data_IF_832329146462
#
_entry.id   IF_832329146462
#
_cell.length_a   1.000
_cell.length_b   1.000
_cell.length_c   1.000
_cell.angle_alpha   90.00
_cell.angle_beta   90.00
_cell.angle_gamma   90.00
#
_symmetry.space_group_name_H-M   'P 1'
#
loop_
_entity.id
_entity.type
_entity.pdbx_description
1 polymer ?
#
# COMPACT_ATOMS: atom_id res chain seq x y z
N UNK A 1 53.09 44.92 -95.96
CA UNK A 1 52.71 44.33 -96.89
C UNK A 1 53.78 44.69 -98.22
N UNK A 2 54.07 43.33 -98.70
CA UNK A 2 55.08 43.59 -99.60
C UNK A 2 54.96 43.07 -100.75
N UNK A 3 54.52 43.79 -102.10
CA UNK A 3 53.97 43.86 -103.14
C UNK A 3 54.73 41.99 -103.74
N UNK A 4 53.71 41.10 -103.99
CA UNK A 4 53.82 39.94 -104.23
C UNK A 4 54.94 40.05 -105.50
N UNK A 5 56.24 39.49 -105.33
CA UNK A 5 56.85 39.48 -106.47
C UNK A 5 56.15 38.67 -107.85
N UNK A 6 56.25 38.99 -108.72
CA UNK A 6 56.07 37.97 -109.78
C UNK A 6 56.75 37.51 -110.47
N UNK A 7 56.67 35.94 -110.41
CA UNK A 7 57.58 35.16 -110.79
C UNK A 7 57.52 34.96 -111.65
N UNK A 8 58.96 34.99 -112.55
CA UNK A 8 59.40 35.16 -114.02
C UNK A 8 59.99 33.99 -114.49
N UNK A 9 59.32 33.48 -115.15
CA UNK A 9 59.48 32.30 -116.10
C UNK A 9 60.14 31.65 -117.13
N UNK A 10 61.08 31.00 -117.40
CA UNK A 10 61.81 30.88 -118.36
C UNK A 10 61.39 29.92 -119.51
N UNK A 11 60.20 29.82 -119.34
CA UNK A 11 59.08 29.18 -120.60
C UNK A 11 57.66 29.18 -120.32
N UNK A 12 56.68 29.32 -120.93
CA UNK A 12 55.61 29.06 -121.03
C UNK A 12 55.20 27.83 -120.18
N UNK A 13 55.71 26.62 -120.40
CA UNK A 13 55.87 25.22 -119.28
C UNK A 13 56.25 25.41 -118.11
N UNK A 14 56.77 26.20 -117.57
CA UNK A 14 57.20 26.80 -116.36
C UNK A 14 56.43 27.48 -115.62
N UNK A 15 55.66 28.57 -115.86
CA UNK A 15 54.63 29.02 -115.51
C UNK A 15 53.09 28.52 -115.54
N UNK A 16 53.03 27.50 -116.41
CA UNK A 16 51.77 26.73 -116.47
C UNK A 16 52.16 25.83 -114.91
N UNK A 17 53.22 25.63 -114.96
CA UNK A 17 53.49 23.95 -113.95
C UNK A 17 53.70 25.08 -112.50
N UNK A 18 53.67 26.15 -112.28
CA UNK A 18 53.61 27.24 -111.57
C UNK A 18 52.56 27.32 -110.75
N UNK A 19 51.61 28.03 -111.97
CA UNK A 19 50.65 28.36 -111.37
C UNK A 19 49.57 27.27 -110.92
N UNK A 20 49.34 25.81 -111.86
CA UNK A 20 48.96 24.97 -111.16
C UNK A 20 49.30 24.18 -109.86
N UNK A 21 50.55 24.48 -109.67
CA UNK A 21 51.03 23.78 -107.75
C UNK A 21 50.55 24.94 -107.09
N UNK A 22 50.73 26.74 -107.44
CA UNK A 22 49.87 27.35 -106.61
C UNK A 22 48.15 26.94 -106.26
N UNK A 23 47.48 26.15 -107.42
CA UNK A 23 46.23 25.95 -107.38
C UNK A 23 46.08 25.28 -106.59
N UNK A 24 46.65 23.92 -106.58
CA UNK A 24 46.73 22.63 -106.16
C UNK A 24 46.81 23.43 -104.60
N UNK A 25 48.00 23.34 -104.36
CA UNK A 25 48.24 24.42 -102.93
C UNK A 25 47.41 25.31 -102.33
N UNK A 26 46.48 25.60 -102.81
CA UNK A 26 45.38 26.47 -102.58
C UNK A 26 44.74 25.72 -101.92
N UNK A 27 44.02 24.50 -103.01
CA UNK A 27 42.94 23.80 -102.98
C UNK A 27 42.82 22.98 -101.78
N UNK A 28 44.19 22.29 -101.30
CA UNK A 28 45.12 21.78 -100.30
C UNK A 28 44.41 22.47 -99.25
N UNK A 29 44.69 23.44 -98.96
CA UNK A 29 44.17 24.60 -97.89
C UNK A 29 43.01 24.70 -97.50
N UNK A 30 42.45 24.71 -98.81
CA UNK A 30 40.83 25.03 -98.56
C UNK A 30 40.44 23.85 -98.11
N UNK A 31 40.25 22.43 -98.45
CA UNK A 31 40.25 21.49 -98.04
C UNK A 31 40.57 21.03 -96.69
N UNK A 32 41.86 21.17 -96.01
CA UNK A 32 42.38 21.20 -94.90
C UNK A 32 41.71 22.37 -93.74
N UNK A 33 41.35 23.32 -94.03
CA UNK A 33 40.64 24.15 -93.19
C UNK A 33 39.32 23.78 -93.00
N UNK A 34 38.29 23.31 -94.69
CA UNK A 34 37.00 22.55 -94.66
C UNK A 34 37.17 21.46 -93.77
N UNK A 35 38.08 20.54 -93.66
CA UNK A 35 38.47 18.94 -92.50
C UNK A 35 38.16 20.06 -91.19
N UNK A 36 39.09 20.83 -90.82
CA UNK A 36 39.14 21.56 -89.44
C UNK A 36 38.09 22.36 -88.69
N UNK A 37 37.25 22.70 -89.91
CA UNK A 37 35.95 23.61 -89.96
C UNK A 37 34.85 22.07 -89.17
N UNK A 38 35.21 20.99 -89.84
CA UNK A 38 34.10 20.24 -89.93
C UNK A 38 34.25 19.51 -88.10
N UNK A 39 35.33 19.25 -88.23
CA UNK A 39 36.39 18.91 -87.07
C UNK A 39 35.51 19.95 -85.67
N UNK A 40 35.72 20.83 -86.00
CA UNK A 40 35.41 21.55 -84.55
C UNK A 40 34.02 21.73 -84.51
N UNK A 41 33.10 21.65 -85.72
CA UNK A 41 31.25 21.56 -85.36
C UNK A 41 31.03 20.25 -85.05
N UNK A 42 31.64 19.26 -85.35
CA UNK A 42 31.73 17.63 -84.63
C UNK A 42 31.68 17.70 -83.09
N UNK A 43 33.53 18.22 -82.47
CA UNK A 43 33.76 18.65 -81.06
C UNK A 43 32.91 19.64 -80.32
N UNK A 44 31.96 20.21 -81.40
CA UNK A 44 31.08 21.20 -80.44
C UNK A 44 29.91 20.69 -80.37
N UNK A 45 29.34 19.78 -81.24
CA UNK A 45 28.14 19.24 -81.27
C UNK A 45 28.28 17.75 -79.80
N UNK A 46 29.39 17.55 -79.58
CA UNK A 46 29.52 16.25 -79.23
C UNK A 46 29.53 16.91 -77.83
N UNK A 47 30.21 18.03 -77.66
CA UNK A 47 30.65 18.81 -76.23
C UNK A 47 29.13 19.16 -75.74
N UNK A 48 28.81 19.65 -76.76
CA UNK A 48 27.06 20.12 -76.55
C UNK A 48 26.14 18.97 -75.81
N UNK A 49 26.10 18.42 -76.18
CA UNK A 49 25.49 16.90 -75.98
C UNK A 49 25.69 16.00 -74.67
N UNK A 50 27.38 16.59 -74.25
CA UNK A 50 27.77 16.36 -72.76
C UNK A 50 27.52 17.02 -71.80
N UNK A 51 27.08 18.26 -71.91
CA UNK A 51 26.77 18.91 -71.51
C UNK A 51 25.08 19.35 -70.93
N UNK A 52 24.58 18.79 -72.18
CA UNK A 52 23.25 18.62 -71.79
C UNK A 52 22.85 17.08 -70.71
N UNK A 53 23.58 16.15 -71.11
CA UNK A 53 23.62 15.42 -70.15
C UNK A 53 24.05 15.42 -68.86
N UNK A 54 24.81 16.42 -68.47
CA UNK A 54 25.37 16.86 -67.15
C UNK A 54 23.89 17.53 -66.62
N UNK A 55 23.75 18.43 -67.17
CA UNK A 55 22.48 19.32 -67.20
C UNK A 55 21.08 18.53 -66.60
N UNK A 56 20.94 17.32 -67.52
CA UNK A 56 19.88 16.86 -67.20
C UNK A 56 20.23 15.83 -66.45
N UNK A 57 21.29 15.50 -65.40
CA UNK A 57 21.38 14.40 -64.38
C UNK A 57 21.49 15.31 -63.13
N UNK A 58 21.76 16.51 -63.22
CA UNK A 58 21.87 17.72 -62.18
C UNK A 58 19.94 17.99 -62.00
N UNK A 59 19.32 18.11 -62.75
CA UNK A 59 17.78 18.32 -62.55
C UNK A 59 16.69 17.36 -62.19
N UNK A 60 17.59 16.22 -62.53
CA UNK A 60 16.62 14.67 -61.58
C UNK A 60 17.37 14.94 -60.58
N UNK A 61 18.78 14.63 -60.48
CA UNK A 61 19.33 14.83 -58.99
C UNK A 61 18.47 15.71 -57.72
N UNK A 62 18.26 17.14 -58.52
CA UNK A 62 17.81 17.90 -57.53
C UNK A 62 16.08 17.74 -57.56
N UNK A 63 15.34 17.35 -58.23
CA UNK A 63 13.85 16.26 -58.11
C UNK A 63 14.17 15.68 -57.00
N UNK A 64 14.96 14.42 -57.18
CA UNK A 64 15.52 13.94 -56.36
C UNK A 64 15.11 14.17 -54.73
N UNK A 65 16.20 15.07 -54.54
CA UNK A 65 16.85 15.91 -53.57
C UNK A 65 15.39 16.66 -52.93
N UNK A 66 13.72 17.85 -53.86
CA UNK A 66 13.26 18.25 -53.68
C UNK A 66 12.22 17.13 -53.02
N UNK A 67 11.74 15.50 -53.48
CA UNK A 67 10.86 14.98 -53.29
C UNK A 67 11.22 14.16 -52.04
N UNK A 68 12.78 14.13 -51.93
CA UNK A 68 12.91 13.59 -50.35
C UNK A 68 13.19 14.54 -49.06
N UNK A 69 13.38 15.55 -49.29
CA UNK A 69 13.16 16.93 -48.67
C UNK A 69 11.20 17.05 -47.95
N UNK A 70 10.01 16.86 -49.28
CA UNK A 70 9.01 17.16 -48.64
C UNK A 70 8.81 15.87 -48.06
N UNK A 71 9.34 14.62 -48.37
CA UNK A 71 8.67 13.53 -47.39
C UNK A 71 9.20 13.96 -45.75
N UNK A 72 10.64 14.01 -46.00
CA UNK A 72 11.14 14.12 -44.64
C UNK A 72 10.72 15.27 -44.03
N UNK A 73 10.03 16.58 -44.66
CA UNK A 73 8.85 17.15 -44.00
C UNK A 73 7.69 16.77 -43.63
N UNK A 74 7.30 15.94 -43.97
CA UNK A 74 5.57 15.40 -43.36
C UNK A 74 5.92 14.32 -42.32
N UNK A 75 6.79 13.65 -42.40
CA UNK A 75 7.74 12.59 -41.39
C UNK A 75 7.84 13.20 -40.28
N UNK A 76 8.40 14.51 -40.26
CA UNK A 76 8.73 15.76 -38.99
C UNK A 76 7.61 15.96 -38.33
N UNK A 77 6.77 16.56 -39.43
CA UNK A 77 5.50 17.34 -38.77
C UNK A 77 4.54 15.75 -38.28
N UNK A 78 4.37 15.07 -38.83
CA UNK A 78 3.70 13.46 -38.66
C UNK A 78 4.28 13.28 -37.10
N UNK A 79 5.38 13.25 -36.99
CA UNK A 79 5.95 12.99 -35.53
C UNK A 79 5.46 13.99 -34.17
N UNK A 80 5.57 15.06 -34.98
CA UNK A 80 5.88 16.47 -33.93
C UNK A 80 4.10 16.56 -33.66
N UNK A 81 3.00 15.97 -34.54
CA UNK A 81 1.70 15.67 -34.46
C UNK A 81 1.34 15.17 -33.39
N UNK A 82 2.18 13.61 -33.50
CA UNK A 82 2.10 12.77 -32.50
C UNK A 82 2.69 12.72 -31.24
N UNK A 83 4.13 13.43 -31.51
CA UNK A 83 4.76 13.72 -30.09
C UNK A 83 3.19 14.99 -29.21
N UNK A 84 3.15 15.75 -29.72
CA UNK A 84 2.57 16.62 -29.17
C UNK A 84 1.12 16.03 -28.40
N UNK A 85 0.22 15.03 -29.34
CA UNK A 85 -1.37 14.62 -29.04
C UNK A 85 -0.88 13.56 -27.85
N UNK A 86 0.43 12.82 -27.74
CA UNK A 86 0.80 12.16 -26.44
C UNK A 86 1.00 13.14 -24.83
N UNK A 87 1.71 13.88 -25.48
CA UNK A 87 1.96 14.89 -24.72
C UNK A 87 1.06 15.46 -24.07
N UNK A 88 0.00 16.02 -24.22
CA UNK A 88 -0.88 16.61 -24.06
C UNK A 88 -1.95 15.54 -23.35
N UNK A 89 -1.96 14.37 -24.04
CA UNK A 89 -2.66 13.23 -23.47
C UNK A 89 -2.04 13.15 -21.93
N UNK A 90 -1.04 12.81 -21.63
CA UNK A 90 0.05 12.56 -20.56
C UNK A 90 -0.32 13.78 -19.15
N UNK A 91 -0.27 14.90 -19.71
CA UNK A 91 -0.36 15.73 -19.22
C UNK A 91 -1.69 15.91 -18.71
N UNK A 92 -2.97 15.83 -19.13
CA UNK A 92 -4.31 15.45 -18.68
C UNK A 92 -4.49 14.32 -17.71
N UNK A 93 -3.63 13.19 -17.92
CA UNK A 93 -3.69 12.04 -17.16
C UNK A 93 -2.93 12.46 -15.78
N UNK A 94 -2.13 13.25 -16.02
CA UNK A 94 -1.30 13.34 -14.35
C UNK A 94 -1.91 14.62 -13.70
N UNK A 95 -2.47 15.31 -14.48
CA UNK A 95 -3.57 16.58 -13.77
C UNK A 95 -4.76 16.04 -13.32
N UNK A 96 -5.18 14.82 -14.19
CA UNK A 96 -6.38 14.11 -13.29
C UNK A 96 -5.84 12.82 -11.56
N UNK A 97 -4.89 12.54 -11.88
CA UNK A 97 -4.25 11.48 -10.98
C UNK A 97 -3.92 12.70 -9.67
N UNK A 98 -3.69 13.70 -10.08
CA UNK A 98 -2.76 14.91 -9.15
C UNK A 98 -4.25 15.50 -8.29
N UNK A 99 -5.60 15.69 -9.27
CA UNK A 99 -6.70 15.69 -8.39
C UNK A 99 -6.83 14.69 -7.51
N UNK A 100 -7.07 13.43 -8.28
CA UNK A 100 -7.24 11.91 -7.17
C UNK A 100 -6.95 11.52 -6.09
N UNK A 101 -5.46 12.44 -6.06
CA UNK A 101 -4.60 12.10 -4.84
C UNK A 101 -4.74 13.36 -3.19
N UNK A 102 -4.98 14.34 -4.27
CA UNK A 102 -5.94 15.88 -3.80
C UNK A 102 -7.09 15.31 -2.63
N UNK A 103 -7.69 14.82 -3.66
CA UNK A 103 -9.29 14.38 -2.73
C UNK A 103 -9.20 13.19 -2.03
N UNK A 104 -8.70 11.84 -2.22
CA UNK A 104 -8.20 10.82 -1.49
C UNK A 104 -7.27 11.14 0.33
N UNK A 105 -6.17 12.37 -0.50
CA UNK A 105 -5.30 12.93 0.84
C UNK A 105 -6.01 13.49 2.06
N UNK A 106 -7.04 14.31 1.00
CA UNK A 106 -8.18 15.61 2.04
C UNK A 106 -9.42 14.07 2.50
N UNK A 107 -9.93 13.43 2.21
CA UNK A 107 -10.84 12.37 2.65
C UNK A 107 -10.08 11.61 3.72
N UNK A 108 -8.96 11.23 3.59
CA UNK A 108 -8.11 10.44 4.70
C UNK A 108 -8.16 11.46 6.13
N UNK A 109 -7.51 12.74 5.55
CA UNK A 109 -7.48 13.42 6.72
C UNK A 109 -8.78 14.29 7.65
N UNK A 110 -9.88 13.86 6.67
CA UNK A 110 -10.91 13.77 7.18
C UNK A 110 -11.71 12.46 8.13
N UNK A 111 -11.40 11.55 8.00
CA UNK A 111 -11.22 10.22 8.58
C UNK A 111 -10.52 10.18 9.70
N UNK A 112 -9.64 10.78 9.35
CA UNK A 112 -8.60 10.55 10.49
C UNK A 112 -8.84 11.55 12.07
N UNK A 113 -9.49 12.75 11.61
CA UNK A 113 -10.28 13.76 12.32
C UNK A 113 -11.29 12.97 12.73
N UNK A 114 -12.23 12.23 12.04
CA UNK A 114 -13.38 11.77 12.87
C UNK A 114 -12.95 10.58 14.00
N UNK A 115 -11.96 10.15 13.42
CA UNK A 115 -11.63 8.96 14.29
C UNK A 115 -11.08 9.91 15.84
N UNK A 116 -10.60 10.31 16.05
CA UNK A 116 -10.11 10.94 16.90
C UNK A 116 -10.91 11.86 18.11
N UNK A 117 -12.32 12.51 17.08
CA UNK A 117 -13.69 12.76 17.94
C UNK A 117 -14.17 11.69 18.38
N UNK A 118 -14.28 10.28 17.78
CA UNK A 118 -14.76 9.35 17.97
C UNK A 118 -14.22 8.77 19.37
N UNK A 119 -12.75 8.94 19.53
CA UNK A 119 -12.28 8.29 20.58
C UNK A 119 -12.58 9.27 21.37
N UNK A 120 -12.40 10.51 21.78
CA UNK A 120 -12.59 11.72 22.72
C UNK A 120 -14.56 11.28 23.35
N UNK A 121 -15.43 10.95 22.28
CA UNK A 121 -16.83 10.56 22.55
C UNK A 121 -16.55 9.16 23.56
N UNK A 122 -16.20 8.62 23.16
CA UNK A 122 -16.12 7.27 24.40
C UNK A 122 -14.97 7.21 25.38
N UNK A 123 -14.27 8.06 25.35
CA UNK A 123 -13.66 8.41 26.58
C UNK A 123 -14.60 9.09 27.46
N UNK A 124 -15.53 10.33 27.19
CA UNK A 124 -16.49 10.55 27.69
C UNK A 124 -17.66 9.78 28.12
N UNK A 125 -17.84 9.00 27.40
CA UNK A 125 -18.80 8.09 27.77
C UNK A 125 -18.56 7.06 28.96
N UNK A 126 -17.06 6.55 28.47
CA UNK A 126 -16.69 5.99 29.96
C UNK A 126 -16.34 6.85 31.21
N UNK A 127 -16.37 8.07 31.01
CA UNK A 127 -16.62 8.75 32.00
C UNK A 127 -17.74 8.76 33.07
N UNK A 128 -18.88 9.15 32.07
CA UNK A 128 -19.72 8.84 32.58
C UNK A 128 -20.11 7.35 32.91
N UNK A 129 -20.12 6.83 32.80
CA UNK A 129 -20.43 5.48 32.76
C UNK A 129 -19.82 5.55 33.88
N UNK A 130 -18.38 5.45 34.79
CA UNK A 130 -17.65 5.66 35.99
C UNK A 130 -18.44 6.18 37.13
N UNK A 131 -19.14 7.49 36.11
CA UNK A 131 -19.95 8.05 37.57
C UNK A 131 -21.42 7.27 37.89
N UNK A 132 -21.91 6.85 36.82
CA UNK A 132 -23.36 6.21 36.91
C UNK A 132 -22.86 5.22 38.21
N UNK A 133 -22.20 4.33 37.90
CA UNK A 133 -22.10 3.69 38.47
C UNK A 133 -21.30 3.74 40.15
N UNK A 134 -20.14 4.90 40.69
CA UNK A 134 -20.20 5.39 41.63
C UNK A 134 -21.65 5.93 42.09
N UNK A 135 -22.13 6.35 41.63
CA UNK A 135 -23.37 6.85 42.07
C UNK A 135 -24.45 6.18 42.79
N UNK A 136 -24.31 4.97 41.78
CA UNK A 136 -25.40 3.55 42.04
C UNK A 136 -24.50 3.11 43.46
N UNK A 137 -23.60 3.08 43.49
CA UNK A 137 -22.98 2.51 44.87
C UNK A 137 -23.06 3.18 45.87
N UNK A 138 -23.45 4.19 45.62
CA UNK A 138 -23.19 5.27 46.72
C UNK A 138 -24.99 5.17 47.29
N UNK A 139 -25.93 4.91 46.37
CA UNK A 139 -27.13 4.73 46.94
C UNK A 139 -27.58 3.65 47.38
N UNK A 140 -26.44 2.24 47.06
CA UNK A 140 -26.71 0.49 47.14
C UNK A 140 -26.12 0.98 49.11
N UNK A 141 -24.77 2.04 49.56
CA UNK A 141 -24.29 2.07 50.54
C UNK A 141 -25.58 2.76 51.76
N UNK A 142 -26.10 3.85 50.88
CA UNK A 142 -27.08 4.42 52.11
C UNK A 142 -28.36 3.18 52.68
N UNK A 143 -28.86 2.90 51.26
CA UNK A 143 -29.90 1.56 51.35
C UNK A 143 -29.99 0.89 52.61
N UNK A 144 -28.41 0.09 52.53
CA UNK A 144 -28.21 -0.97 53.87
C UNK A 144 -27.85 -0.39 54.67
N UNK A 145 -27.49 0.92 54.95
CA UNK A 145 -27.38 1.35 56.28
C UNK A 145 -29.17 1.65 56.84
N UNK A 146 -29.71 2.22 55.97
CA UNK A 146 -31.10 2.07 55.85
C UNK A 146 -31.92 0.61 56.47
N UNK A 147 -31.98 -0.22 56.20
CA UNK A 147 -31.93 -1.58 56.09
C UNK A 147 -31.20 -2.26 57.32
N UNK A 148 -30.05 -1.75 57.98
CA UNK A 148 -29.39 -2.00 59.00
C UNK A 148 -29.94 -0.95 60.23
N UNK A 149 -30.19 -0.15 59.96
CA UNK A 149 -31.13 0.40 61.19
C UNK A 149 -32.49 0.00 61.50
N UNK A 150 -33.37 0.10 60.17
CA UNK A 150 -34.65 -1.01 60.17
C UNK A 150 -34.85 -2.10 61.28
N UNK A 151 -33.65 -2.93 60.57
CA UNK A 151 -33.26 -4.23 61.28
C UNK A 151 -33.04 -3.84 62.86
N UNK A 152 -32.33 -3.20 63.04
CA UNK A 152 -32.01 -2.59 64.78
C UNK A 152 -33.56 -1.79 65.56
N UNK A 153 -34.50 -1.16 64.75
CA UNK A 153 -35.48 -1.23 65.70
C UNK A 153 -36.29 -1.96 65.48
N UNK A 154 -36.71 -3.27 64.50
CA UNK A 154 -37.30 -4.03 64.48
C UNK A 154 -36.66 -4.92 65.82
N UNK A 155 -35.55 -5.27 66.45
CA UNK A 155 -35.46 -6.13 66.88
C UNK A 155 -35.43 -5.04 68.28
N UNK A 156 -35.06 -3.69 68.47
CA UNK A 156 -36.06 -2.83 69.74
C UNK A 156 -37.31 -2.94 70.28
N UNK A 157 -38.10 -3.02 69.43
CA UNK A 157 -39.48 -3.51 69.14
C UNK A 157 -40.09 -4.93 69.87
N UNK A 158 -39.16 -5.93 69.51
CA UNK A 158 -39.45 -7.54 69.54
C UNK A 158 -38.96 -7.13 70.94
N UNK A 159 -37.62 -6.94 71.65
CA UNK A 159 -37.82 -6.61 73.02
C UNK A 159 -38.76 -5.84 73.68
N UNK A 160 -38.82 -4.58 73.65
CA UNK A 160 -40.50 -4.16 74.09
C UNK A 160 -41.72 -4.94 74.06
N UNK A 161 -42.13 -5.92 73.01
CA UNK A 161 -42.56 -6.67 73.28
C UNK A 161 -42.60 -8.12 74.41
N UNK A 162 -41.47 -8.87 74.08
CA UNK A 162 -41.28 -9.49 75.08
C UNK A 162 -40.96 -9.19 76.39
N UNK A 163 -41.00 -7.62 76.83
CA UNK A 163 -40.52 -7.39 77.92
C UNK A 163 -42.66 -7.05 78.75
N UNK A 164 -43.28 -6.46 77.53
CA UNK A 164 -44.94 -6.40 77.70
C UNK A 164 -45.01 -7.81 78.12
N UNK A 165 -45.37 -8.83 77.78
CA UNK A 165 -45.68 -10.45 77.89
C UNK A 165 -44.81 -10.47 79.26
N UNK A 166 -43.66 -10.10 79.59
CA UNK A 166 -43.23 -10.69 80.98
C UNK A 166 -44.19 -9.54 82.29
N UNK A 167 -43.94 -8.62 81.63
CA UNK A 167 -44.96 -7.87 82.67
C UNK A 167 -46.33 -8.25 82.81
N UNK A 168 -47.32 -8.61 81.65
CA UNK A 168 -48.12 -9.18 81.97
C UNK A 168 -48.53 -10.43 82.57
N UNK A 169 -47.70 -11.30 82.43
CA UNK A 169 -47.27 -12.78 82.90
C UNK A 169 -46.88 -12.49 84.61
N UNK A 170 -46.02 -11.65 84.96
CA UNK A 170 -46.20 -11.13 86.51
C UNK A 170 -47.20 -10.69 87.16
N UNK A 171 -47.87 -9.83 85.87
CA UNK A 171 -48.87 -9.64 86.41
C UNK A 171 -50.63 -10.28 86.77
N UNK A 172 -50.26 -11.60 86.08
CA UNK A 172 -51.15 -12.71 86.33
C UNK A 172 -50.96 -13.08 87.32
N UNK A 173 -49.08 -14.03 87.49
CA UNK A 173 -49.01 -14.40 88.78
C UNK A 173 -49.25 -13.52 90.12
N UNK A 174 -48.87 -11.84 89.91
CA UNK A 174 -49.52 -11.32 91.36
C UNK A 174 -50.73 -10.91 91.35
N UNK A 175 -51.67 -11.72 90.86
CA UNK A 175 -53.22 -11.92 90.96
C UNK A 175 -53.42 -13.24 91.07
N UNK A 176 -52.52 -13.97 90.88
CA UNK A 176 -53.27 -15.11 91.36
C UNK A 176 -52.70 -15.39 92.98
N UNK A 177 -51.19 -15.28 92.92
CA UNK A 177 -51.20 -15.05 94.42
C UNK A 177 -51.72 -13.94 95.66
N UNK A 178 -52.34 -12.62 95.11
CA UNK A 178 -53.44 -12.36 95.88
C UNK A 178 -54.67 -13.53 95.67
N UNK A 179 -55.04 -13.92 95.04
CA UNK A 179 -56.07 -14.95 95.38
C UNK A 179 -55.89 -15.99 96.45
N UNK A 180 -54.91 -16.62 96.09
CA UNK A 180 -54.07 -17.68 96.93
C UNK A 180 -54.49 -16.77 98.36
N UNK A 181 -54.13 -15.84 98.53
CA UNK A 181 -53.58 -15.38 99.73
C UNK A 181 -55.29 -15.17 100.56
N UNK A 182 -55.98 -14.60 99.76
CA UNK A 182 -57.47 -14.65 99.88
C UNK A 182 -58.04 -15.82 100.75
N UNK A 183 -57.62 -16.93 99.75
CA UNK A 183 -57.99 -18.45 100.22
C UNK A 183 -57.27 -18.77 101.86
N UNK A 184 -55.97 -18.31 101.60
CA UNK A 184 -55.24 -18.68 103.34
C UNK A 184 -55.72 -17.91 104.20
N UNK A 185 -56.57 -16.41 104.18
CA UNK A 185 -56.84 -15.62 105.01
C UNK A 185 -58.22 -16.26 105.46
N UNK A 186 -58.70 -16.77 104.09
CA UNK A 186 -59.82 -17.84 104.73
C UNK A 186 -60.17 -19.04 105.65
N UNK A 187 -58.75 -19.58 105.05
CA UNK A 187 -58.59 -20.87 105.32
C UNK A 187 -57.53 -20.71 107.25
N UNK A 188 -57.28 -19.64 107.23
CA UNK A 188 -56.64 -19.14 108.53
C UNK A 188 -58.09 -19.19 109.85
N UNK A 189 -59.15 -19.31 109.40
CA UNK A 189 -59.88 -19.65 110.07
C UNK A 189 -60.15 -20.80 110.76
N UNK A 190 -59.22 -21.89 110.78
CA UNK A 190 -59.53 -23.08 111.49
C UNK A 190 -57.98 -23.61 112.05
N UNK A 191 -58.38 -24.10 113.25
CA UNK A 191 -56.82 -23.87 113.90
C UNK A 191 -56.01 -25.40 113.87
N UNK A 192 -55.18 -25.22 114.29
CA UNK A 192 -53.50 -25.93 113.62
C UNK A 192 -53.10 -27.37 114.11
N UNK A 193 -52.47 -28.42 113.56
CA UNK A 193 -51.99 -29.03 114.03
C UNK A 193 -50.17 -29.26 113.31
N UNK A 194 -49.25 -29.35 114.30
CA UNK A 194 -48.05 -29.46 114.19
C UNK A 194 -47.04 -30.16 113.57
N UNK A 195 -45.77 -30.30 113.74
CA UNK A 195 -44.53 -31.13 113.68
C UNK A 195 -43.81 -30.89 112.11
N UNK A 196 -42.67 -31.31 112.03
CA UNK A 196 -41.68 -30.81 112.72
C UNK A 196 -40.12 -31.73 112.05
N UNK A 197 -39.09 -30.62 111.62
CA UNK A 197 -38.09 -30.88 112.07
C UNK A 197 -37.29 -32.13 110.55
N UNK A 198 -35.81 -31.56 110.56
CA UNK A 198 -34.59 -32.22 110.63
C UNK A 198 -34.05 -32.72 109.04
N UNK A 199 -32.76 -32.17 108.79
CA UNK A 199 -31.57 -32.56 108.52
C UNK A 199 -31.14 -33.09 107.18
N UNK A 200 -30.07 -32.51 106.61
CA UNK A 200 -28.77 -32.98 106.06
C UNK A 200 -28.57 -33.57 104.96
N UNK A 201 -28.01 -33.12 103.70
CA UNK A 201 -26.14 -33.20 103.49
C UNK A 201 -25.96 -33.05 102.40
N UNK A 202 -24.82 -32.47 102.37
CA UNK A 202 -23.37 -31.96 101.99
C UNK A 202 -22.97 -32.47 100.12
N UNK A 203 -22.56 -31.99 99.61
CA UNK A 203 -21.61 -32.26 98.77
C UNK A 203 -22.02 -32.52 97.14
N UNK A 204 -21.38 -31.69 96.54
CA UNK A 204 -19.96 -31.45 95.46
C UNK A 204 -20.05 -30.66 94.59
N UNK A 205 -18.98 -29.77 94.18
CA UNK A 205 -18.13 -29.27 92.64
C UNK A 205 -18.86 -28.24 91.87
N UNK A 206 -17.94 -27.54 92.10
CA UNK A 206 -17.46 -26.30 91.43
C UNK A 206 -17.16 -26.96 89.81
N UNK A 207 -17.30 -25.94 89.06
CA UNK A 207 -16.30 -26.19 87.73
C UNK A 207 -17.51 -26.47 86.61
N UNK A 208 -17.71 -25.43 85.79
CA UNK A 208 -18.21 -25.82 84.33
C UNK A 208 -17.56 -24.66 83.73
N UNK A 209 -16.70 -24.70 82.40
CA UNK A 209 -16.29 -23.98 81.81
C UNK A 209 -16.91 -24.18 80.25
N UNK A 210 -17.36 -22.72 79.63
CA UNK A 210 -18.31 -22.76 78.42
C UNK A 210 -16.66 -23.42 77.27
N UNK A 211 -17.21 -23.23 75.92
CA UNK A 211 -17.34 -24.14 75.43
C UNK A 211 -16.31 -24.84 73.98
N UNK A 212 -16.28 -25.80 73.22
CA UNK A 212 -15.37 -25.43 72.13
C UNK A 212 -15.58 -26.67 70.95
N UNK A 213 -16.07 -26.21 69.45
CA UNK A 213 -16.30 -27.15 68.52
C UNK A 213 -17.58 -27.32 67.99
N UNK A 214 -17.85 -27.62 66.98
CA UNK A 214 -17.26 -27.71 65.39
C UNK A 214 -17.45 -26.31 64.56
N UNK A 215 -16.62 -25.52 64.03
CA UNK A 215 -17.32 -24.89 62.35
C UNK A 215 -16.89 -26.05 61.41
N UNK A 216 -18.09 -26.88 60.41
CA UNK A 216 -18.53 -27.41 58.97
C UNK A 216 -17.86 -25.92 58.48
N UNK A 217 -17.31 -25.64 57.01
CA UNK A 217 -18.27 -26.31 56.31
C UNK A 217 -17.27 -27.15 54.84
N UNK A 218 -18.41 -27.89 53.87
CA UNK A 218 -17.69 -28.95 53.01
C UNK A 218 -18.60 -28.12 52.16
N UNK A 219 -18.51 -28.15 50.78
CA UNK A 219 -19.07 -27.72 49.30
C UNK A 219 -18.45 -26.69 48.72
N UNK A 220 -17.42 -26.76 48.06
CA UNK A 220 -17.28 -27.47 46.41
C UNK A 220 -18.60 -26.57 45.61
N UNK A 221 -18.09 -26.14 44.42
CA UNK A 221 -17.38 -25.91 43.08
C UNK A 221 -17.40 -24.99 42.66
N UNK A 222 -16.87 -24.33 41.39
CA UNK A 222 -15.67 -24.75 40.93
C UNK A 222 -15.19 -23.58 39.49
N UNK A 223 -14.17 -24.03 39.07
CA UNK A 223 -13.97 -23.01 37.89
C UNK A 223 -13.23 -21.76 38.04
N UNK A 224 -12.67 -20.48 37.14
CA UNK A 224 -11.66 -21.04 36.26
C UNK A 224 -10.66 -19.58 36.14
N UNK A 225 -9.36 -19.41 35.10
CA UNK A 225 -8.70 -18.29 36.00
C UNK A 225 -8.40 -17.31 34.52
N UNK A 226 -8.33 -15.78 35.31
CA UNK A 226 -7.70 -14.70 34.21
C UNK A 226 -6.43 -14.21 35.07
N UNK A 227 -5.57 -14.36 34.34
CA UNK A 227 -4.59 -13.70 33.27
C UNK A 227 -3.91 -12.72 34.02
N UNK A 228 -2.95 -12.74 34.93
CA UNK A 228 -1.69 -11.53 34.75
C UNK A 228 -0.99 -11.59 34.11
N UNK A 229 -1.03 -10.75 33.25
CA UNK A 229 0.01 -10.32 32.70
C UNK A 229 1.54 -9.77 32.60
N UNK A 230 2.35 -10.79 32.19
CA UNK A 230 3.71 -10.73 31.75
C UNK A 230 4.66 -10.70 30.73
N UNK A 231 5.10 -10.01 30.62
CA UNK A 231 6.03 -9.54 29.22
C UNK A 231 7.17 -10.47 29.12
N UNK A 232 7.37 -10.92 28.01
CA UNK A 232 8.81 -11.99 28.10
C UNK A 232 8.48 -13.02 26.57
N UNK A 233 9.57 -12.25 25.79
CA UNK A 233 9.94 -13.07 24.73
C UNK A 233 9.70 -14.83 24.66
N UNK A 234 9.52 -16.15 24.05
CA UNK A 234 9.63 -16.94 23.76
C UNK A 234 9.22 -17.27 22.78
N UNK A 235 10.06 -17.83 21.25
CA UNK A 235 9.54 -18.98 20.41
C UNK A 235 9.36 -19.97 20.81
N UNK A 236 7.99 -20.55 20.77
CA UNK A 236 7.80 -21.90 20.95
C UNK A 236 6.20 -21.95 21.16
N UNK A 237 5.09 -22.29 20.40
CA UNK A 237 3.87 -23.78 20.23
C UNK A 237 2.95 -23.35 20.76
N UNK A 238 2.56 -21.92 20.52
CA UNK A 238 1.34 -21.92 20.99
C UNK A 238 0.27 -22.07 19.61
N UNK A 239 -0.76 -23.11 19.96
CA UNK A 239 -1.33 -22.99 18.59
C UNK A 239 -1.99 -22.49 18.20
N UNK A 240 -1.86 -22.19 16.93
CA UNK A 240 -3.19 -20.84 16.24
C UNK A 240 -4.59 -21.13 16.77
N UNK A 241 -5.30 -20.67 17.09
CA UNK A 241 -6.63 -20.23 17.02
C UNK A 241 -7.27 -21.01 15.56
N UNK A 242 -8.26 -21.84 15.47
CA UNK A 242 -8.72 -22.33 14.65
C UNK A 242 -9.23 -21.13 13.15
N UNK A 243 -9.68 -20.23 13.49
CA UNK A 243 -9.83 -18.78 12.84
C UNK A 243 -8.31 -18.44 12.41
N UNK A 244 -7.15 -18.21 13.13
CA UNK A 244 -6.21 -17.68 12.62
C UNK A 244 -5.36 -18.48 11.52
N UNK A 245 -5.76 -19.65 11.46
CA UNK A 245 -5.30 -21.39 10.92
C UNK A 245 -6.11 -20.83 9.31
N UNK A 246 -7.15 -20.95 9.78
CA UNK A 246 -8.22 -20.89 8.46
C UNK A 246 -7.89 -19.34 7.65
N UNK A 247 -7.59 -18.35 8.24
CA UNK A 247 -7.56 -16.87 7.75
C UNK A 247 -5.74 -17.27 6.95
N UNK A 248 -4.88 -17.60 7.50
CA UNK A 248 -3.51 -17.75 7.28
C UNK A 248 -3.91 -19.28 5.72
N UNK A 249 -4.04 -20.05 5.97
CA UNK A 249 -4.56 -21.00 4.62
C UNK A 249 -5.31 -20.33 3.27
N UNK A 250 -6.09 -19.23 3.48
CA UNK A 250 -6.56 -18.25 2.59
C UNK A 250 -5.71 -17.93 2.30
N UNK A 251 -5.03 -17.05 3.01
CA UNK A 251 -4.13 -16.19 2.43
C UNK A 251 -2.85 -16.91 1.52
N UNK A 252 -2.25 -17.87 1.64
CA UNK A 252 -1.82 -18.63 1.27
C UNK A 252 -1.99 -18.91 -0.18
N UNK A 253 -3.53 -19.49 -0.33
CA UNK A 253 -4.47 -19.79 -0.81
C UNK A 253 -4.44 -18.94 -2.53
N UNK A 254 -5.01 -17.50 -1.78
CA UNK A 254 -4.70 -16.31 -2.47
C UNK A 254 -3.44 -16.12 -3.49
N UNK A 255 -2.18 -16.04 -2.42
CA UNK A 255 -0.95 -16.40 -2.82
C UNK A 255 -0.42 -16.84 -4.00
N UNK A 256 -0.78 -18.60 -4.07
CA UNK A 256 -0.36 -19.35 -4.92
C UNK A 256 -0.86 -18.94 -6.38
N UNK A 257 -2.32 -18.49 -6.25
CA UNK A 257 -3.57 -18.45 -7.30
C UNK A 257 -2.77 -16.85 -7.92
N UNK A 258 -2.37 -15.98 -6.93
CA UNK A 258 -1.84 -14.91 -7.85
C UNK A 258 -0.08 -15.48 -8.49
N UNK A 259 0.19 -16.15 -7.50
CA UNK A 259 1.55 -16.48 -8.36
C UNK A 259 1.57 -17.54 -9.93
N UNK A 260 0.40 -18.08 -9.99
CA UNK A 260 -0.36 -19.33 -10.76
C UNK A 260 -0.69 -18.55 -12.20
N UNK A 261 -1.46 -17.12 -11.73
CA UNK A 261 -2.02 -16.27 -12.65
C UNK A 261 -0.61 -15.57 -13.07
N UNK A 262 0.42 -15.38 -12.43
CA UNK A 262 1.62 -14.45 -13.00
C UNK A 262 2.28 -15.42 -14.04
N UNK A 263 2.19 -16.72 -13.25
CA UNK A 263 3.41 -17.85 -14.62
C UNK A 263 2.61 -18.15 -15.71
N UNK A 264 1.36 -17.88 -15.73
CA UNK A 264 0.50 -18.44 -16.93
C UNK A 264 0.35 -16.77 -17.90
N UNK A 265 0.32 -15.62 -17.79
CA UNK A 265 1.04 -14.26 -17.77
C UNK A 265 2.25 -14.38 -18.72
N UNK A 266 3.46 -14.84 -17.91
CA UNK A 266 4.74 -14.78 -17.85
C UNK A 266 4.62 -16.25 -19.30
N UNK A 267 4.36 -17.67 -18.94
CA UNK A 267 4.28 -18.16 -20.21
C UNK A 267 3.77 -17.64 -21.42
N UNK A 268 2.33 -16.53 -21.62
CA UNK A 268 2.59 -16.32 -22.46
C UNK A 268 3.16 -15.15 -23.11
N UNK A 269 3.97 -13.97 -22.45
CA UNK A 269 4.65 -13.45 -22.89
C UNK A 269 5.91 -13.97 -23.07
N UNK A 270 6.24 -15.22 -23.07
CA UNK A 270 7.77 -16.21 -23.49
C UNK A 270 6.95 -16.29 -24.61
N UNK A 271 5.73 -17.09 -25.09
CA UNK A 271 5.57 -17.79 -26.05
C UNK A 271 5.49 -16.30 -27.36
N UNK A 272 4.84 -15.29 -27.17
CA UNK A 272 4.70 -13.85 -27.76
C UNK A 272 6.27 -13.10 -28.30
N UNK A 273 7.12 -13.50 -27.44
CA UNK A 273 8.51 -13.46 -28.03
C UNK A 273 9.26 -14.40 -28.88
N UNK A 274 8.46 -15.48 -28.77
CA UNK A 274 9.48 -16.58 -29.70
C UNK A 274 8.21 -16.73 -31.22
N UNK A 275 7.17 -16.22 -31.42
CA UNK A 275 6.57 -16.14 -32.41
C UNK A 275 6.98 -14.75 -33.05
N UNK A 276 7.17 -13.83 -32.75
CA UNK A 276 7.73 -12.47 -33.12
C UNK A 276 8.95 -12.33 -33.17
N UNK A 277 9.76 -13.97 -33.32
CA UNK A 277 11.00 -13.81 -34.05
C UNK A 277 10.98 -14.40 -35.36
N UNK A 278 11.12 -14.04 -36.51
CA UNK A 278 10.91 -14.73 -37.82
C UNK A 278 12.24 -15.03 -37.90
N UNK A 279 12.61 -16.62 -38.12
CA UNK A 279 12.96 -17.71 -38.58
C UNK A 279 14.59 -17.03 -39.16
N UNK A 280 15.32 -17.64 -37.71
CA UNK A 280 16.90 -17.84 -38.48
C UNK A 280 17.16 -19.58 -38.54
N UNK A 281 17.43 -20.06 -39.85
CA UNK A 281 17.39 -21.49 -40.02
C UNK A 281 18.58 -21.97 -39.29
N UNK A 282 18.44 -23.24 -38.95
CA UNK A 282 20.09 -23.96 -38.15
C UNK A 282 20.99 -24.41 -38.89
N UNK A 283 21.93 -24.47 -37.91
CA UNK A 283 22.97 -25.07 -38.51
C UNK A 283 23.92 -25.99 -36.89
N UNK A 284 24.37 -27.18 -37.44
CA UNK A 284 24.55 -27.59 -36.36
C UNK A 284 26.13 -27.91 -36.22
N UNK A 285 26.87 -28.32 -34.92
CA UNK A 285 27.83 -28.59 -34.35
C UNK A 285 28.59 -28.09 -32.86
N UNK A 286 28.36 -28.43 -31.86
CA UNK A 286 29.29 -29.61 -31.34
C UNK A 286 29.72 -29.20 -30.23
N UNK A 287 30.53 -30.13 -29.28
CA UNK A 287 30.48 -29.58 -27.53
C UNK A 287 31.84 -29.24 -27.50
N UNK A 288 32.22 -28.16 -26.20
CA UNK A 288 33.41 -28.02 -25.18
C UNK A 288 33.97 -26.94 -24.77
N UNK A 289 33.11 -26.99 -22.83
CA UNK A 289 34.07 -26.91 -21.90
C UNK A 289 34.32 -25.74 -21.65
N UNK A 290 34.35 -25.09 -20.29
CA UNK A 290 34.12 -23.86 -19.06
C UNK A 290 35.12 -23.23 -19.06
N UNK A 291 35.46 -21.77 -18.71
CA UNK A 291 36.26 -20.99 -17.42
C UNK A 291 35.20 -19.90 -17.50
N UNK A 292 35.06 -20.38 -16.30
CA UNK A 292 35.19 -19.37 -15.05
C UNK A 292 36.24 -17.91 -14.95
N UNK A 293 35.88 -17.06 -14.80
CA UNK A 293 36.88 -16.29 -13.99
C UNK A 293 36.33 -14.75 -14.10
N UNK A 294 35.36 -13.72 -13.25
CA UNK A 294 35.43 -12.69 -12.02
C UNK A 294 35.86 -11.41 -12.48
N UNK A 295 35.72 -10.34 -12.01
CA UNK A 295 36.53 -9.16 -11.89
C UNK A 295 35.82 -8.07 -12.74
N UNK A 296 34.96 -7.29 -11.69
CA UNK A 296 34.72 -5.81 -12.30
C UNK A 296 33.83 -5.04 -13.41
N UNK A 297 33.52 -3.97 -12.53
CA UNK A 297 34.14 -2.70 -12.02
C UNK A 297 32.66 -2.05 -12.06
N UNK A 298 33.36 -1.14 -10.94
CA UNK A 298 32.43 0.26 -10.19
C UNK A 298 31.78 0.64 -11.30
N UNK A 299 30.43 1.75 -10.93
CA UNK A 299 29.93 2.81 -11.97
C UNK A 299 30.58 3.77 -11.21
N UNK A 300 31.46 4.61 -12.13
CA UNK A 300 31.96 6.29 -11.79
C UNK A 300 31.39 6.63 -12.70
N UNK A 301 30.25 7.79 -11.71
CA UNK A 301 29.78 8.87 -12.39
C UNK A 301 30.30 9.79 -13.13
N UNK A 302 30.33 10.28 -14.07
CA UNK A 302 31.02 11.50 -15.06
C UNK A 302 29.66 13.00 -15.50
N UNK A 303 29.81 13.49 -14.02
CA UNK A 303 29.31 14.99 -14.43
C UNK A 303 29.94 15.87 -15.63
N UNK A 304 28.54 15.89 -16.58
CA UNK A 304 29.17 16.82 -18.06
C UNK A 304 28.82 17.80 -17.89
N UNK A 305 29.55 19.10 -17.46
CA UNK A 305 29.27 20.20 -17.53
C UNK A 305 29.28 21.07 -19.13
N UNK A 306 28.32 21.87 -19.17
CA UNK A 306 28.04 22.29 -20.57
C UNK A 306 29.14 23.74 -21.00
N UNK A 307 29.67 23.50 -22.44
CA UNK A 307 30.66 24.57 -22.87
C UNK A 307 30.01 26.34 -22.82
N UNK A 308 30.87 26.96 -22.42
CA UNK A 308 30.92 28.66 -22.18
C UNK A 308 31.84 28.71 -23.54
N UNK A 309 30.62 29.52 -24.30
CA UNK A 309 30.85 30.29 -25.39
C UNK A 309 31.13 31.94 -25.19
N UNK A 310 32.65 32.15 -25.27
CA UNK A 310 32.66 33.59 -25.30
C UNK A 310 32.52 34.26 -26.45
N UNK A 311 32.32 35.82 -25.85
CA UNK A 311 31.70 36.47 -27.12
C UNK A 311 32.65 37.97 -26.06
#
# INVERSE_FOLDING_TARGET
MGEPKTPKFGSIEEELSFWKEQSDKHQQRAEEAQEELQEFQQMSRDYEAELETELKQCEVRNRELLSNNNRLRMELENIQEKYEAQHSEAFRQISLLEGDLEETTAVKDQLQKYIRELEQSNDDLERAKRATIMSLEDFEQRMNHVIERNAFLESELDEKENLLESVQRLKDEARDLRQELAVQQVQERRPPSSFSKEKDRTESSSRSTIPTTPSKPLGTFPATPASSIRRGDNLTGTPLTTSARISALNIVGELLRKVGNLESKLASCRDFVYDTSPKRSALPSCPGTPSAIEGGTEIQACSMSPPHYDR
#
